data_IF_978370325067
#
_entry.id   IF_978370325067
#
_cell.length_a   1.000
_cell.length_b   1.000
_cell.length_c   1.000
_cell.angle_alpha   90.00
_cell.angle_beta   90.00
_cell.angle_gamma   90.00
#
_symmetry.space_group_name_H-M   'P 1'
#
loop_
_entity.id
_entity.type
_entity.pdbx_description
1 polymer ?
#
# COMPACT_ATOMS: atom_id res chain seq x y z
N UNK A 1 -37.86 -12.53 -6.94
CA UNK A 1 -36.87 -12.00 -6.49
C UNK A 1 -35.86 -13.17 -6.01
N UNK A 2 -34.77 -12.74 -6.64
CA UNK A 2 -33.43 -14.51 -6.55
C UNK A 2 -32.33 -13.62 -5.84
N UNK A 3 -32.35 -14.28 -4.46
CA UNK A 3 -31.21 -13.68 -4.12
C UNK A 3 -29.92 -14.42 -5.02
N UNK A 4 -29.11 -13.49 -5.17
CA UNK A 4 -27.79 -14.08 -5.53
C UNK A 4 -27.17 -14.17 -4.72
N UNK A 5 -26.08 -15.90 -4.68
CA UNK A 5 -25.65 -16.30 -3.60
C UNK A 5 -24.18 -14.96 -3.54
N UNK A 6 -24.30 -13.95 -2.57
CA UNK A 6 -22.71 -13.34 -2.58
C UNK A 6 -21.90 -13.95 -2.39
N UNK A 7 -21.36 -14.35 -3.42
CA UNK A 7 -19.85 -15.28 -3.10
C UNK A 7 -18.61 -14.39 -2.34
N UNK A 8 -18.92 -14.41 -1.21
CA UNK A 8 -18.15 -14.22 -0.11
C UNK A 8 -16.77 -15.10 0.04
N UNK A 9 -16.05 -14.68 -1.58
CA UNK A 9 -14.75 -15.12 -1.42
C UNK A 9 -14.45 -14.63 0.02
N UNK A 10 -12.89 -15.79 0.48
CA UNK A 10 -12.23 -14.81 1.43
C UNK A 10 -11.65 -13.95 0.95
N UNK A 11 -12.03 -12.71 1.58
CA UNK A 11 -11.04 -11.47 1.44
C UNK A 11 -10.58 -11.48 1.77
N UNK A 12 -8.90 -11.85 1.91
CA UNK A 12 -7.58 -12.36 2.28
C UNK A 12 -7.63 -10.52 2.13
N UNK A 13 -7.83 -10.26 2.80
CA UNK A 13 -7.81 -8.46 3.93
C UNK A 13 -6.69 -8.42 4.59
N UNK A 14 -5.39 -8.07 3.87
CA UNK A 14 -4.29 -8.75 4.22
C UNK A 14 -3.49 -7.26 4.93
N UNK A 15 -3.95 -6.76 6.62
CA UNK A 15 -3.34 -5.91 7.43
C UNK A 15 -2.11 -5.25 6.64
N UNK A 16 -1.50 -4.01 6.25
CA UNK A 16 -0.29 -3.59 6.17
C UNK A 16 -0.58 -2.05 6.87
N UNK A 17 0.56 -1.87 6.97
CA UNK A 17 0.53 -0.51 7.96
C UNK A 17 1.99 0.16 6.99
N UNK A 18 1.73 1.63 6.99
CA UNK A 18 3.01 2.20 6.72
C UNK A 18 3.60 3.22 7.59
N UNK A 19 4.82 3.24 7.72
CA UNK A 19 5.24 4.51 8.72
C UNK A 19 6.26 5.02 7.90
N UNK A 20 6.29 6.57 8.50
CA UNK A 20 6.53 8.14 7.83
C UNK A 20 7.78 7.93 8.90
N UNK A 21 9.19 7.76 8.25
CA UNK A 21 10.22 7.86 9.35
C UNK A 21 10.98 9.10 8.83
N UNK A 22 10.92 10.32 9.50
CA UNK A 22 11.52 11.58 8.93
C UNK A 22 11.76 12.01 7.52
N UNK A 23 12.13 11.08 6.49
CA UNK A 23 12.82 11.10 5.25
C UNK A 23 12.51 10.19 4.74
N UNK A 24 12.36 8.81 5.39
CA UNK A 24 11.53 7.33 4.46
C UNK A 24 10.27 7.31 4.61
N UNK A 25 9.95 6.21 4.61
CA UNK A 25 8.62 5.38 4.25
C UNK A 25 8.53 4.18 4.16
N UNK A 26 8.17 3.66 5.04
CA UNK A 26 8.44 1.88 5.76
C UNK A 26 7.18 1.37 5.91
N UNK A 27 7.36 0.07 4.91
CA UNK A 27 5.94 -0.80 5.08
C UNK A 27 6.22 -1.95 5.78
N UNK A 28 5.23 -2.17 6.59
CA UNK A 28 5.21 -3.74 7.54
C UNK A 28 3.84 -4.54 6.69
N UNK A 29 4.34 -5.83 6.28
CA UNK A 29 3.06 -6.69 6.05
C UNK A 29 2.65 -7.55 7.32
N UNK A 30 1.34 -8.00 6.89
CA UNK A 30 1.26 -8.78 8.42
C UNK A 30 1.89 -10.28 8.77
N UNK A 31 3.34 -10.83 8.10
CA UNK A 31 4.30 -11.07 8.51
C UNK A 31 5.03 -10.16 9.70
N UNK A 32 5.20 -9.30 9.44
CA UNK A 32 5.71 -8.05 10.55
C UNK A 32 7.21 -8.14 10.01
N UNK A 33 7.57 -8.04 8.72
CA UNK A 33 7.97 -8.07 7.96
C UNK A 33 8.25 -6.70 7.16
N UNK A 34 9.54 -5.50 7.39
CA UNK A 34 9.65 -4.59 6.70
C UNK A 34 10.32 -4.28 6.10
N UNK A 35 10.03 -3.19 5.29
CA UNK A 35 10.74 -2.98 4.19
C UNK A 35 10.69 -1.06 3.67
N UNK A 36 11.82 -0.82 3.20
CA UNK A 36 11.79 0.87 2.86
C UNK A 36 11.07 0.71 1.25
N UNK A 37 9.46 1.48 1.49
CA UNK A 37 9.07 1.39 0.32
C UNK A 37 9.48 3.29 -0.59
N UNK A 38 10.32 4.00 0.01
CA UNK A 38 10.90 5.03 -0.43
C UNK A 38 11.04 5.87 0.30
N UNK A 39 11.15 7.38 -0.03
CA UNK A 39 11.41 8.68 0.55
C UNK A 39 10.31 9.78 1.19
N UNK A 40 10.32 10.35 1.94
CA UNK A 40 9.37 11.15 2.09
C UNK A 40 9.95 12.40 2.32
N UNK A 41 9.58 13.70 1.70
CA UNK A 41 10.39 15.42 1.66
C UNK A 41 8.99 16.43 2.28
N UNK A 42 9.00 16.38 3.39
CA UNK A 42 8.48 17.32 4.25
C UNK A 42 9.05 19.21 3.91
N UNK A 43 8.52 19.55 2.93
CA UNK A 43 8.79 20.87 2.78
C UNK A 43 8.47 22.10 3.79
N UNK A 44 9.12 23.62 3.88
CA UNK A 44 8.98 23.72 5.19
C UNK A 44 7.44 24.54 5.51
N UNK A 45 6.91 24.65 4.53
CA UNK A 45 5.64 24.69 4.41
C UNK A 45 4.47 23.86 5.01
N UNK A 46 4.83 23.20 5.63
CA UNK A 46 4.11 21.54 5.98
C UNK A 46 3.96 20.66 5.43
N UNK A 47 4.16 20.74 3.93
CA UNK A 47 3.49 19.87 2.69
C UNK A 47 4.50 18.83 2.75
N UNK A 48 4.36 17.63 2.72
CA UNK A 48 4.68 16.61 3.03
C UNK A 48 4.57 15.83 1.53
N UNK A 49 5.35 15.37 1.14
CA UNK A 49 5.23 14.40 -0.16
C UNK A 49 6.19 13.39 -0.14
N UNK A 50 5.11 12.46 -0.73
CA UNK A 50 6.02 10.66 -0.64
C UNK A 50 6.24 10.37 -1.63
N UNK A 51 7.63 10.08 -2.11
CA UNK A 51 8.11 9.28 -3.64
C UNK A 51 8.55 8.20 -3.00
N UNK A 52 7.62 7.10 -4.20
CA UNK A 52 8.25 5.37 -4.01
C UNK A 52 9.49 5.20 -4.72
N UNK A 53 10.20 4.67 -4.33
CA UNK A 53 11.80 4.18 -5.13
C UNK A 53 11.27 3.39 -6.59
N UNK A 54 9.85 2.75 -6.32
CA UNK A 54 9.50 1.77 -7.01
C UNK A 54 8.33 2.23 -7.98
N UNK A 55 8.65 2.24 -8.91
CA UNK A 55 7.30 2.82 -10.00
C UNK A 55 6.93 4.20 -10.25
N UNK A 56 7.83 5.09 -9.40
CA UNK A 56 8.26 6.88 -9.11
C UNK A 56 6.71 7.59 -9.18
N UNK A 57 6.24 5.87 -8.08
CA UNK A 57 4.24 6.91 -7.59
C UNK A 57 5.04 7.42 -6.62
N UNK A 58 4.31 8.85 -6.53
CA UNK A 58 4.26 10.30 -5.78
C UNK A 58 2.71 10.24 -5.24
N UNK A 59 2.72 10.69 -4.03
CA UNK A 59 1.61 11.09 -3.27
C UNK A 59 0.90 12.67 -3.53
N UNK A 60 1.88 13.60 -4.19
CA UNK A 60 1.49 14.61 -4.11
C UNK A 60 1.87 15.20 -3.13
N UNK A 61 2.09 16.91 -3.01
CA UNK A 61 2.31 17.38 -1.47
C UNK A 61 0.62 17.26 -0.92
N UNK A 62 1.11 17.05 0.16
CA UNK A 62 0.05 16.78 1.23
C UNK A 62 0.15 17.36 2.44
N UNK A 63 -1.00 17.77 3.27
CA UNK A 63 -0.87 18.95 4.39
C UNK A 63 -0.21 18.05 5.68
N UNK A 64 1.01 17.33 5.37
CA UNK A 64 1.35 16.32 6.94
C UNK A 64 1.55 14.87 6.43
N UNK A 65 2.82 14.33 6.98
CA UNK A 65 2.88 12.61 6.43
C UNK A 65 1.91 11.97 6.77
N UNK A 66 1.03 12.19 7.69
CA UNK A 66 0.03 11.00 7.51
C UNK A 66 -1.15 11.30 6.57
N UNK A 67 -1.35 12.62 5.82
CA UNK A 67 -2.00 12.75 4.79
C UNK A 67 -1.37 12.59 3.56
N UNK A 68 -0.16 12.47 3.64
CA UNK A 68 0.82 11.90 2.64
C UNK A 68 0.45 10.29 2.40
N UNK A 69 0.67 9.76 3.65
CA UNK A 69 0.60 8.73 3.72
C UNK A 69 -0.81 7.86 3.19
N UNK A 70 -2.16 8.70 3.61
CA UNK A 70 -3.57 8.06 3.14
C UNK A 70 -3.59 8.26 1.73
N UNK A 71 -3.02 9.22 0.84
CA UNK A 71 -2.59 9.48 -0.28
C UNK A 71 -2.28 8.63 -1.31
N UNK A 72 -1.31 7.45 -0.49
CA UNK A 72 -0.78 6.80 -1.25
C UNK A 72 -1.50 5.44 -0.97
N UNK A 73 -2.44 5.54 0.14
CA UNK A 73 -2.89 4.12 0.69
C UNK A 73 -3.43 3.79 -0.90
N UNK A 74 -4.64 4.56 -1.38
CA UNK A 74 -5.21 3.96 -2.77
C UNK A 74 -4.36 3.53 -4.03
N UNK A 75 -3.37 4.24 -3.97
CA UNK A 75 -2.02 3.72 -5.38
C UNK A 75 -1.77 2.46 -5.04
N UNK A 76 -1.44 1.53 -3.92
CA UNK A 76 -1.14 0.69 -3.48
C UNK A 76 -1.67 -0.54 -3.57
N UNK A 77 -1.19 -1.50 -4.55
CA UNK A 77 -1.65 -2.39 -4.58
C UNK A 77 -1.20 -3.71 -3.69
N UNK A 78 -1.77 -4.86 -3.43
CA UNK A 78 -1.44 -6.15 -2.93
C UNK A 78 -0.39 -6.78 -3.36
N UNK A 79 -0.37 -6.81 -4.91
CA UNK A 79 0.31 -7.31 -5.65
C UNK A 79 1.72 -6.73 -5.96
N UNK A 80 1.51 -5.01 -5.44
CA UNK A 80 3.02 -4.29 -5.43
C UNK A 80 3.58 -4.46 -4.66
N UNK A 81 2.82 -4.22 -3.47
CA UNK A 81 3.33 -5.08 -2.11
C UNK A 81 4.09 -5.91 -1.74
N UNK A 82 3.43 -7.01 -2.19
CA UNK A 82 4.13 -8.53 -2.45
C UNK A 82 5.33 -8.68 -3.19
N UNK A 83 5.21 -8.12 -4.43
CA UNK A 83 6.38 -8.10 -5.33
C UNK A 83 7.54 -7.01 -4.35
N UNK A 84 7.04 -6.09 -3.52
CA UNK A 84 8.35 -5.13 -2.98
C UNK A 84 8.64 -6.07 -2.34
N UNK A 85 7.83 -6.73 -1.12
CA UNK A 85 8.45 -7.45 0.45
C UNK A 85 9.33 -8.93 -0.54
N UNK A 86 9.26 -9.32 -1.42
CA UNK A 86 10.16 -10.18 -2.23
C UNK A 86 11.12 -9.43 -2.65
N UNK A 87 11.59 -8.76 -3.65
CA UNK A 87 12.32 -8.20 -4.47
C UNK A 87 13.40 -6.96 -3.06
N UNK A 88 12.47 -6.32 -2.48
CA UNK A 88 13.12 -5.55 -1.02
C UNK A 88 13.77 -6.60 -0.35
N UNK A 89 15.18 -5.81 0.65
CA UNK A 89 15.49 -6.10 1.55
C UNK A 89 14.67 -5.46 2.77
N UNK A 90 14.87 -6.73 3.65
CA UNK A 90 14.08 -6.28 5.13
C UNK A 90 14.93 -4.32 5.45
N UNK A 91 13.61 -4.02 5.67
CA UNK A 91 14.55 -2.63 6.42
C UNK A 91 14.15 -2.81 7.61
N UNK A 92 16.11 -2.70 8.14
CA UNK A 92 15.72 -2.71 10.34
C UNK A 92 15.39 -1.49 10.41
N UNK A 93 14.77 -0.99 11.14
CA UNK A 93 14.43 0.71 12.06
C UNK A 93 14.75 0.20 13.36
N UNK A 94 15.76 0.68 13.85
CA UNK A 94 16.36 0.66 15.44
C UNK A 94 15.14 1.97 15.77
N UNK A 95 14.46 1.62 16.23
CA UNK A 95 13.57 2.59 16.74
C UNK A 95 11.84 2.33 17.30
N UNK A 96 11.23 3.52 17.81
CA UNK A 96 9.50 3.00 17.92
C UNK A 96 8.65 3.02 17.15
N UNK A 97 8.33 2.63 16.19
CA UNK A 97 7.35 2.42 15.09
C UNK A 97 6.11 2.87 15.44
N UNK A 98 5.88 2.87 17.02
CA UNK A 98 4.33 3.09 17.44
C UNK A 98 4.57 5.07 17.70
N UNK A 99 5.89 5.28 17.67
CA UNK A 99 6.23 7.04 17.60
C UNK A 99 5.83 7.87 16.31
N UNK A 100 5.75 6.69 15.60
CA UNK A 100 5.98 7.36 14.13
C UNK A 100 4.53 8.05 13.55
N UNK A 101 4.41 8.62 12.77
CA UNK A 101 3.13 8.80 12.25
C UNK A 101 2.80 7.32 11.21
N UNK A 102 2.01 6.91 11.38
CA UNK A 102 1.86 5.69 10.40
C UNK A 102 -0.07 5.46 10.33
N UNK A 103 0.24 4.64 9.33
CA UNK A 103 -1.63 4.12 8.41
C UNK A 103 -1.55 3.09 8.52
N UNK A 104 -2.52 2.17 9.39
CA UNK A 104 -2.55 0.72 9.19
C UNK A 104 -4.07 0.71 8.68
N UNK A 105 -4.19 -0.14 7.10
CA UNK A 105 -5.40 -0.37 6.09
C UNK A 105 -4.80 -1.63 5.87
N UNK A 106 -5.93 -2.49 5.20
CA UNK A 106 -6.22 -3.58 4.43
C UNK A 106 -6.62 -3.39 3.16
N UNK A 107 -5.48 -4.39 2.39
CA UNK A 107 -5.92 -4.15 0.97
C UNK A 107 -6.47 -5.88 0.55
N UNK A 108 -7.16 -5.21 -0.18
CA UNK A 108 -8.01 -6.75 -0.82
C UNK A 108 -6.72 -7.71 -1.02
N UNK A 109 -6.60 -8.65 -1.08
CA UNK A 109 -5.99 -9.81 -1.96
C UNK A 109 -6.23 -9.28 -3.35
N UNK A 110 -6.07 -9.47 -4.24
CA UNK A 110 -6.60 -8.75 -5.47
C UNK A 110 -6.47 -10.20 -6.20
N UNK A 111 -7.37 -11.43 -6.17
CA UNK A 111 -7.55 -12.06 -6.93
C UNK A 111 -6.96 -12.14 -8.45
N UNK A 112 -6.45 -13.21 -8.95
CA UNK A 112 -5.37 -12.46 -10.37
C UNK A 112 -6.54 -11.99 -11.06
N UNK A 113 -5.76 -10.94 -11.82
CA UNK A 113 -6.89 -10.50 -12.76
C UNK A 113 -7.10 -11.10 -13.85
N UNK A 114 -6.56 -12.21 -14.12
CA UNK A 114 -6.97 -13.18 -15.05
C UNK A 114 -8.14 -13.77 -14.94
N UNK A 115 -9.32 -13.54 -14.42
CA UNK A 115 -10.91 -13.64 -14.71
C UNK A 115 -11.42 -12.29 -15.21
N UNK A 116 -11.16 -11.21 -15.35
CA UNK A 116 -11.55 -9.79 -15.77
C UNK A 116 -11.57 -9.23 -17.03
N UNK A 117 -11.10 -10.25 -17.82
CA UNK A 117 -11.07 -9.85 -19.64
C UNK A 117 -11.00 -11.52 -20.17
N UNK A 118 -11.82 -12.12 -19.86
CA UNK A 118 -12.46 -13.18 -21.04
C UNK A 118 -14.51 -12.59 -21.43
N UNK A 119 -14.10 -11.36 -21.61
CA UNK A 119 -15.64 -10.91 -22.77
C UNK A 119 -15.53 -12.71 -23.77
N UNK A 120 -16.45 -13.26 -23.54
CA UNK A 120 -17.18 -14.36 -24.87
C UNK A 120 -17.18 -13.49 -26.00
N UNK A 121 -16.83 -13.97 -27.21
CA UNK A 121 -16.95 -12.94 -28.59
C UNK A 121 -18.33 -14.03 -27.99
N UNK A 122 -19.72 -13.11 -28.77
CA UNK A 122 -20.76 -13.44 -28.65
C UNK A 122 -20.77 -13.96 -30.30
N UNK A 123 -21.14 -15.26 -30.18
CA UNK A 123 -21.48 -16.20 -31.54
C UNK A 123 -22.74 -16.11 -31.48
N UNK A 124 -23.53 -15.24 -32.46
CA UNK A 124 -25.03 -15.04 -33.09
C UNK A 124 -25.17 -15.14 -34.66
#
# INVERSE_FOLDING_TARGET
MGTRPQTDLPQFDRPFRLFATGTRVLAQNAAGKLIDLGAIDCSEGGACTIRLDVDGIDSGPQAGAEAALRALVPMLSFDYLDGLFTSEADAQFDGLLDDLPHVAFTLPESAPREFVDRRPPELF
#
